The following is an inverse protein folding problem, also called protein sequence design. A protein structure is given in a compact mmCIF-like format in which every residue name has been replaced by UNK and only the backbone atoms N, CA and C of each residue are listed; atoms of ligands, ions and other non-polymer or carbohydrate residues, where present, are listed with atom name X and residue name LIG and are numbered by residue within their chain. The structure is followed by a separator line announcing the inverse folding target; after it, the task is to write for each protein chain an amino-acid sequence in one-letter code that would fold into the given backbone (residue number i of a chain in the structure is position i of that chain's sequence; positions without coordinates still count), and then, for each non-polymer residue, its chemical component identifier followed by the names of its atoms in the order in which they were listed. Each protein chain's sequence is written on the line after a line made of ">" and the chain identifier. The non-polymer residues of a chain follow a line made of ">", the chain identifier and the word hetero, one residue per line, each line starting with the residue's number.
data_IF_023335011489
#
_entry.id   IF_023335011489
#
_cell.length_a   1.000
_cell.length_b   1.000
_cell.length_c   1.000
_cell.angle_alpha   90.00
_cell.angle_beta   90.00
_cell.angle_gamma   90.00
#
_symmetry.space_group_name_H-M   'P 1'
#
loop_
_entity.id
_entity.type
_entity.pdbx_description
1 polymer ?
#
# COMPACT_ATOMS: atom_id res chain seq x y z
N UNK A 1 -38.47 3.42 3.19
CA UNK A 1 -37.47 3.43 4.52
C UNK A 1 -36.00 3.68 4.23
N UNK A 2 -35.33 4.49 4.01
CA UNK A 2 -33.88 4.45 3.95
C UNK A 2 -33.11 3.38 4.49
N UNK A 3 -32.92 2.60 4.15
CA UNK A 3 -31.63 1.52 5.16
C UNK A 3 -30.50 2.77 5.21
N UNK A 4 -30.15 2.60 6.24
CA UNK A 4 -29.05 3.37 6.53
C UNK A 4 -27.93 2.83 6.56
N UNK A 5 -27.46 1.99 5.70
CA UNK A 5 -26.45 1.21 5.45
C UNK A 5 -25.48 1.97 6.19
N UNK A 6 -25.05 0.50 7.03
CA UNK A 6 -23.63 1.15 8.45
C UNK A 6 -22.78 0.84 7.07
N UNK A 7 -22.19 2.25 7.14
CA UNK A 7 -20.80 1.54 6.19
C UNK A 7 -19.71 0.82 6.89
N UNK A 8 -19.22 -0.52 5.82
CA UNK A 8 -18.68 -1.48 6.48
C UNK A 8 -17.27 -0.83 6.93
N UNK A 9 -16.90 -1.77 8.40
CA UNK A 9 -15.64 -0.88 8.86
C UNK A 9 -14.37 -0.73 8.29
N UNK A 10 -14.28 -1.63 6.99
CA UNK A 10 -13.43 -0.88 5.66
C UNK A 10 -12.81 -0.21 4.83
N UNK A 11 -14.39 0.36 4.83
CA UNK A 11 -14.66 1.72 4.23
C UNK A 11 -14.83 2.97 5.39
N UNK A 12 -14.66 2.85 6.93
CA UNK A 12 -14.65 3.47 7.73
C UNK A 12 -12.93 4.06 8.00
N UNK A 13 -12.06 2.76 7.50
CA UNK A 13 -10.84 2.94 7.79
C UNK A 13 -10.47 3.60 6.59
N UNK A 14 -10.77 3.51 5.34
CA UNK A 14 -10.41 4.01 4.22
C UNK A 14 -10.73 5.25 4.26
N UNK A 15 -11.65 6.03 4.92
CA UNK A 15 -12.15 6.83 5.10
C UNK A 15 -11.16 8.05 5.80
N UNK A 16 -10.69 7.23 6.83
CA UNK A 16 -9.48 7.96 8.40
C UNK A 16 -8.28 8.18 7.22
N UNK A 17 -8.00 6.78 6.23
CA UNK A 17 -6.68 7.13 5.34
C UNK A 17 -6.84 8.31 4.30
N UNK A 18 -7.86 8.75 3.79
CA UNK A 18 -8.09 9.77 2.73
C UNK A 18 -8.08 10.93 3.61
N UNK A 19 -8.57 11.25 5.02
CA UNK A 19 -8.40 12.19 5.99
C UNK A 19 -6.57 12.11 6.50
N UNK A 20 -6.28 11.47 6.56
CA UNK A 20 -4.80 11.68 6.98
C UNK A 20 -3.53 11.95 6.02
N UNK A 21 -4.09 11.43 4.73
CA UNK A 21 -3.57 11.97 3.47
C UNK A 21 -3.80 13.52 3.38
N UNK A 22 -5.01 13.68 3.67
CA UNK A 22 -5.08 15.33 3.42
C UNK A 22 -4.73 16.32 4.32
N UNK A 23 -4.54 15.82 5.35
CA UNK A 23 -3.70 16.39 6.84
C UNK A 23 -2.23 16.60 6.85
N UNK A 24 -1.92 15.92 5.50
CA UNK A 24 -0.42 15.12 5.09
C UNK A 24 0.31 14.48 6.02
N UNK A 25 -0.23 13.44 7.14
CA UNK A 25 0.54 12.96 8.01
C UNK A 25 1.34 11.51 7.22
N UNK A 26 0.98 10.96 5.76
CA UNK A 26 1.71 10.30 4.63
C UNK A 26 1.05 11.14 3.46
N UNK A 27 2.43 10.78 2.68
CA UNK A 27 2.36 11.27 1.04
C UNK A 27 1.86 10.36 0.09
N UNK A 28 2.06 9.02 0.47
CA UNK A 28 0.90 7.93 -0.06
C UNK A 28 0.60 6.64 0.87
N UNK A 29 -0.87 6.67 0.49
CA UNK A 29 -1.14 5.55 1.29
C UNK A 29 -1.24 3.76 0.71
N UNK A 30 -1.29 3.02 0.68
CA UNK A 30 -2.11 1.58 0.37
C UNK A 30 -2.68 1.24 0.92
N UNK A 31 -3.73 0.77 0.87
CA UNK A 31 -4.95 -0.07 1.43
C UNK A 31 -5.77 -0.94 0.60
N UNK A 32 -5.49 -2.29 1.82
CA UNK A 32 -5.87 -3.68 0.62
C UNK A 32 -7.76 -3.90 1.29
N UNK A 33 -8.45 -4.08 0.15
CA UNK A 33 -10.04 -4.49 0.49
C UNK A 33 -10.64 -5.70 -0.54
N UNK A 34 -11.77 -5.78 -0.10
CA UNK A 34 -12.65 -6.30 -0.84
C UNK A 34 -13.02 -6.03 -2.42
N UNK A 35 -12.87 -6.34 -3.41
CA UNK A 35 -13.33 -5.89 -4.47
C UNK A 35 -14.44 -5.33 -4.57
N UNK A 36 -15.36 -5.62 -4.44
CA UNK A 36 -17.04 -5.34 -3.83
C UNK A 36 -17.29 -4.17 -3.83
N UNK A 37 -16.17 -3.36 -3.06
CA UNK A 37 -15.90 -2.15 -2.92
C UNK A 37 -15.33 -0.95 -3.54
N UNK A 38 -14.84 -1.34 -4.69
CA UNK A 38 -13.67 -0.62 -5.43
C UNK A 38 -14.50 0.32 -6.26
N UNK A 39 -15.93 0.22 -6.73
CA UNK A 39 -16.60 1.76 -7.17
C UNK A 39 -16.83 2.54 -6.01
N UNK A 40 -17.17 2.35 -5.11
CA UNK A 40 -17.12 3.19 -3.89
C UNK A 40 -15.52 4.08 -3.46
N UNK A 41 -14.57 3.41 -3.26
CA UNK A 41 -13.31 3.58 -2.72
C UNK A 41 -13.00 4.47 -4.21
N UNK A 42 -13.07 4.38 -5.63
CA UNK A 42 -12.57 5.13 -6.32
C UNK A 42 -13.48 6.49 -6.29
N UNK A 43 -14.82 6.11 -6.33
CA UNK A 43 -15.72 7.53 -6.42
C UNK A 43 -14.85 8.71 -5.36
N UNK A 44 -14.75 8.09 -3.90
CA UNK A 44 -14.69 8.81 -3.19
C UNK A 44 -13.25 9.60 -3.39
N UNK A 45 -12.29 8.79 -3.97
CA UNK A 45 -10.84 9.47 -4.26
C UNK A 45 -11.11 10.48 -5.43
N UNK A 46 -11.84 10.10 -6.80
CA UNK A 46 -12.32 10.81 -7.59
C UNK A 46 -12.74 12.21 -7.06
N UNK A 47 -13.78 12.35 -6.20
CA UNK A 47 -14.70 13.58 -5.53
C UNK A 47 -14.00 14.06 -4.81
N UNK A 48 -12.75 13.71 -4.92
CA UNK A 48 -12.04 14.77 -3.73
C UNK A 48 -10.22 14.75 -5.02
N UNK A 49 -10.40 14.58 -5.92
CA UNK A 49 -9.12 15.19 -6.70
C UNK A 49 -7.58 14.02 -6.41
N UNK A 50 -8.02 12.90 -5.54
CA UNK A 50 -7.11 12.16 -5.37
C UNK A 50 -6.59 11.59 -6.27
N UNK A 51 -5.13 11.60 -6.76
CA UNK A 51 -4.60 10.39 -7.47
C UNK A 51 -4.54 9.05 -6.91
N UNK A 52 -4.77 7.97 -7.74
CA UNK A 52 -4.83 6.56 -7.23
C UNK A 52 -4.35 5.35 -8.48
N UNK A 53 -4.05 4.21 -7.98
CA UNK A 53 -3.95 3.25 -8.49
C UNK A 53 -4.67 1.92 -8.05
N UNK A 54 -5.12 1.41 -8.85
CA UNK A 54 -5.61 0.22 -8.51
C UNK A 54 -4.63 -1.28 -8.99
N UNK A 55 -4.50 -2.11 -8.02
CA UNK A 55 -4.13 -3.26 -8.43
C UNK A 55 -4.62 -4.78 -7.90
N UNK A 56 -4.59 -5.57 -8.95
CA UNK A 56 -5.59 -6.91 -8.14
C UNK A 56 -4.25 -7.62 -7.43
N UNK A 57 -4.88 -8.10 -6.57
CA UNK A 57 -3.85 -8.87 -5.50
C UNK A 57 -4.11 -10.62 -5.22
N UNK A 58 -5.40 -10.84 -6.18
CA UNK A 58 -6.09 -12.04 -6.29
C UNK A 58 -7.05 -12.39 -4.96
N UNK A 59 -7.72 -13.34 -5.12
CA UNK A 59 -8.56 -14.34 -4.23
C UNK A 59 -9.80 -12.89 -3.69
N UNK A 60 -9.94 -12.10 -4.79
CA UNK A 60 -11.08 -11.38 -4.55
C UNK A 60 -10.92 -9.99 -3.39
N UNK A 61 -9.38 -9.54 -3.55
CA UNK A 61 -8.97 -8.43 -3.13
C UNK A 61 -8.05 -7.38 -4.10
N UNK A 62 -8.06 -6.02 -3.58
CA UNK A 62 -7.32 -4.99 -4.89
C UNK A 62 -7.02 -4.94 -3.34
N UNK A 63 -5.22 -3.84 -4.30
CA UNK A 63 -4.86 -2.98 -3.36
C UNK A 63 -4.71 -1.64 -4.00
N UNK A 64 -5.29 -0.60 -3.34
CA UNK A 64 -5.55 0.94 -3.85
C UNK A 64 -4.36 1.70 -3.33
N UNK A 65 -3.53 1.82 -3.78
CA UNK A 65 -2.69 3.24 -3.33
C UNK A 65 -3.44 4.63 -3.95
N UNK A 66 -3.09 5.41 -3.07
CA UNK A 66 -3.21 6.61 -3.24
C UNK A 66 -2.64 7.57 -2.29
N UNK A 67 -2.22 8.97 -3.55
CA UNK A 67 -1.41 9.98 -2.71
C UNK A 67 -0.56 10.71 -3.67
N UNK A 68 0.54 11.12 -3.91
CA UNK A 68 1.02 11.87 -4.31
C UNK A 68 1.63 11.53 -5.90
N UNK A 69 1.34 12.35 -7.08
CA UNK A 69 1.57 11.97 -8.43
C UNK A 69 2.98 11.21 -8.66
N UNK A 70 4.27 12.19 -7.75
CA UNK A 70 5.31 11.70 -7.70
C UNK A 70 5.86 10.38 -7.22
N UNK A 71 5.08 9.98 -6.13
CA UNK A 71 4.96 8.33 -5.10
C UNK A 71 4.28 7.35 -6.32
N UNK A 72 3.27 7.96 -6.76
CA UNK A 72 2.27 6.97 -7.86
C UNK A 72 3.33 6.58 -8.94
N UNK A 73 4.03 7.63 -9.45
CA UNK A 73 4.65 7.13 -10.91
C UNK A 73 5.98 5.90 -10.16
N UNK A 74 6.48 6.72 -9.46
CA UNK A 74 7.05 4.96 -8.68
C UNK A 74 6.85 3.73 -8.51
N UNK A 75 5.87 3.89 -7.77
CA UNK A 75 4.70 2.52 -7.69
C UNK A 75 4.50 2.11 -9.38
N UNK A 76 4.31 2.77 -10.10
CA UNK A 76 4.01 2.11 -11.33
C UNK A 76 5.49 1.24 -12.02
N UNK A 77 6.19 1.89 -11.67
CA UNK A 77 7.35 1.65 -12.12
C UNK A 77 7.69 0.70 -11.43
N UNK A 78 7.85 0.36 -10.29
CA UNK A 78 8.41 -0.40 -9.02
C UNK A 78 7.56 -2.06 -8.75
N UNK A 79 5.92 -1.68 -8.77
CA UNK A 79 5.15 -2.45 -8.12
C UNK A 79 4.51 -3.21 -9.35
N UNK A 80 5.15 -3.67 -10.09
CA UNK A 80 4.71 -4.71 -11.54
C UNK A 80 4.96 -6.44 -11.31
N UNK A 81 4.91 -6.51 -9.31
CA UNK A 81 5.02 -7.98 -9.08
C UNK A 81 4.04 -8.09 -7.90
N UNK A 82 3.80 -9.30 -7.30
CA UNK A 82 3.44 -9.43 -6.10
C UNK A 82 4.10 -8.79 -4.86
N UNK A 83 3.31 -7.51 -3.92
CA UNK A 83 4.27 -7.46 -2.92
C UNK A 83 5.58 -8.22 -2.31
N UNK A 84 5.02 -9.49 -1.69
CA UNK A 84 5.56 -10.35 -1.32
C UNK A 84 6.90 -10.96 -2.18
N UNK A 85 6.99 -10.76 -3.53
CA UNK A 85 8.05 -10.86 -4.16
C UNK A 85 8.82 -9.54 -5.09
N UNK A 86 8.65 -8.71 -4.10
CA UNK A 86 9.94 -7.02 -3.91
C UNK A 86 10.86 -7.57 -3.54
N UNK A 87 11.88 -6.86 -3.99
CA UNK A 87 13.39 -6.82 -3.73
C UNK A 87 13.26 -6.25 -2.08
N UNK A 88 14.60 -6.17 -1.67
CA UNK A 88 14.94 -5.82 0.01
C UNK A 88 14.67 -4.13 -0.60
N UNK A 89 15.33 -4.09 -2.03
CA UNK A 89 15.43 -2.87 -2.00
C UNK A 89 14.04 -1.65 -2.51
N UNK A 90 13.23 -2.72 -3.27
CA UNK A 90 11.81 -2.48 -3.59
C UNK A 90 10.95 -1.89 -2.22
N UNK A 91 10.99 -2.70 -1.57
CA UNK A 91 10.55 -2.82 -0.17
C UNK A 91 10.71 -1.86 0.96
N UNK A 92 12.48 -1.45 0.80
CA UNK A 92 12.79 -0.44 1.28
C UNK A 92 12.26 0.79 0.82
N UNK A 93 12.19 0.97 -0.54
CA UNK A 93 11.13 2.38 -0.77
C UNK A 93 9.83 2.23 -0.99
N UNK A 94 9.25 1.45 -0.96
CA UNK A 94 8.05 1.18 -0.77
C UNK A 94 7.62 1.58 0.82
N UNK A 95 8.23 1.06 1.69
CA UNK A 95 8.10 1.40 2.98
C UNK A 95 8.31 2.66 3.68
N UNK A 96 9.41 3.38 2.86
CA UNK A 96 9.69 5.20 2.73
C UNK A 96 8.63 5.79 2.52
N UNK A 97 7.79 5.34 1.18
CA UNK A 97 6.93 6.28 0.77
C UNK A 97 5.92 6.11 1.40
N UNK A 98 5.37 4.88 2.17
CA UNK A 98 4.12 4.85 2.94
C UNK A 98 4.62 5.36 4.47
N UNK A 99 5.72 6.18 4.46
CA UNK A 99 6.34 6.90 5.61
C UNK A 99 6.64 5.97 7.36
N UNK A 100 7.02 4.77 6.26
CA UNK A 100 7.81 4.20 7.94
C UNK A 100 8.93 5.04 8.28
N UNK A 101 9.74 4.99 9.54
CA UNK A 101 10.59 4.93 10.42
C UNK A 101 11.67 4.81 9.25
N UNK A 102 12.77 5.40 9.08
CA UNK A 102 13.84 5.35 7.81
C UNK A 102 15.06 4.06 8.79
N UNK A 103 15.16 4.38 10.21
CA UNK A 103 16.57 3.67 10.54
C UNK A 103 15.50 1.73 10.69
N UNK A 104 14.04 2.07 11.11
CA UNK A 104 13.36 0.64 11.46
C UNK A 104 13.22 0.25 9.53
N UNK A 105 13.23 0.82 8.52
CA UNK A 105 13.65 0.45 7.02
C UNK A 105 15.06 -0.08 6.96
N UNK A 106 15.75 0.16 7.70
CA UNK A 106 17.48 0.17 7.24
C UNK A 106 17.62 -1.47 8.56
N UNK A 107 17.18 -1.27 9.49
CA UNK A 107 17.05 -2.99 10.03
C UNK A 107 16.57 -3.79 9.33
N UNK A 108 14.94 -3.58 9.09
CA UNK A 108 14.87 -5.03 8.53
C UNK A 108 15.03 -5.07 6.71
N UNK A 109 15.49 -3.69 6.04
CA UNK A 109 16.74 -4.09 4.96
C UNK A 109 17.61 -4.83 4.86
N UNK A 110 18.67 -4.66 6.02
CA UNK A 110 19.60 -5.65 6.48
C UNK A 110 19.29 -7.29 7.15
N UNK A 111 18.27 -7.41 7.93
CA UNK A 111 17.83 -8.60 8.01
C UNK A 111 17.46 -9.51 6.90
N UNK A 112 16.26 -8.84 5.76
CA UNK A 112 16.11 -9.09 4.40
C UNK A 112 17.16 -10.08 3.80
N UNK A 113 18.49 -8.96 3.72
CA UNK A 113 19.53 -9.51 2.70
C UNK A 113 20.56 -10.17 3.89
N UNK A 114 21.00 -10.29 5.20
CA UNK A 114 21.01 -11.63 5.46
C UNK A 114 20.69 -12.91 5.65
N UNK A 115 19.46 -12.71 5.61
CA UNK A 115 18.71 -13.96 5.14
C UNK A 115 18.55 -14.69 4.07
N UNK A 116 18.77 -13.51 2.78
CA UNK A 116 19.09 -14.25 1.63
C UNK A 116 20.15 -14.95 1.55
N UNK A 117 21.21 -14.11 1.92
CA UNK A 117 22.66 -14.37 1.99
C UNK A 117 22.86 -16.23 2.43
N UNK A 118 22.66 -16.10 3.70
CA UNK A 118 22.58 -17.26 4.37
C UNK A 118 21.57 -18.59 3.83
N UNK A 119 20.03 -18.69 3.19
CA UNK A 119 19.46 -18.90 1.90
C UNK A 119 20.46 -19.46 0.71
N UNK A 120 21.39 -18.82 0.51
CA UNK A 120 22.18 -18.97 -0.96
C UNK A 120 23.36 -19.66 -0.51
N UNK A 121 23.90 -19.61 0.81
CA UNK A 121 24.81 -20.19 1.34
C UNK A 121 23.87 -21.76 1.98
N UNK A 122 23.07 -21.83 1.72
CA UNK A 122 22.84 -23.33 1.93
C UNK A 122 22.87 -23.85 3.31
N UNK A 123 23.25 -22.95 4.37
CA UNK A 123 23.24 -22.47 5.76
C UNK A 123 21.52 -22.67 6.12
N UNK A 124 21.00 -23.48 6.56
CA UNK A 124 19.83 -23.88 7.26
C UNK A 124 19.70 -24.27 8.40
N UNK A 125 19.57 -23.44 9.26
CA UNK A 125 19.36 -24.20 10.99
C UNK A 125 18.12 -24.98 11.03
#
# INVERSE_FOLDING_TARGET
>A
MQQKEVMPTDMKVLMNHIYEYKKGVRRMVLFTFNERFESFAITRLQSQNISYIVQPVGNGRLNLFFGKPECLDAIRLMVNKPLSQLTPEEDFILGAMLGYDICAQCERYCERKCRKAQAAAGLTN
#
